data_IF_701411094185
#
_entry.id   IF_701411094185
#
_cell.length_a   1.000
_cell.length_b   1.000
_cell.length_c   1.000
_cell.angle_alpha   90.00
_cell.angle_beta   90.00
_cell.angle_gamma   90.00
#
_symmetry.space_group_name_H-M   'P 1'
#
loop_
_entity.id
_entity.type
_entity.pdbx_description
1 polymer ?
#
# COMPACT_ATOMS: atom_id res chain seq x y z
N UNK A 1 -16.65 -4.73 6.50
CA UNK A 1 -16.42 -3.86 5.43
C UNK A 1 -14.87 -4.64 4.46
N UNK A 2 -15.36 -4.97 3.08
CA UNK A 2 -14.10 -5.95 2.83
C UNK A 2 -12.44 -4.80 2.94
N UNK A 3 -11.49 -5.20 2.87
CA UNK A 3 -10.36 -4.75 2.87
C UNK A 3 -10.05 -3.91 2.22
N UNK A 4 -10.32 -4.39 0.31
CA UNK A 4 -10.22 -3.50 -0.19
C UNK A 4 -10.77 -2.05 -0.15
N UNK A 5 -12.13 -1.80 0.12
CA UNK A 5 -12.72 -0.75 0.63
C UNK A 5 -12.38 0.15 2.10
N UNK A 6 -11.31 -0.73 2.77
CA UNK A 6 -10.45 0.43 3.91
C UNK A 6 -9.66 1.12 3.13
N UNK A 7 -8.70 0.38 2.34
CA UNK A 7 -8.15 1.11 1.29
C UNK A 7 -8.71 2.38 0.64
N UNK A 8 -9.80 2.27 -0.23
CA UNK A 8 -10.07 2.94 -0.30
C UNK A 8 -10.52 4.45 0.35
N UNK A 9 -10.91 3.99 1.96
CA UNK A 9 -11.43 4.83 3.10
C UNK A 9 -10.07 6.06 3.01
N UNK A 10 -8.83 5.09 3.44
CA UNK A 10 -7.87 6.16 3.17
C UNK A 10 -6.91 6.95 1.91
N UNK A 11 -7.67 6.35 1.08
CA UNK A 11 -6.92 6.91 -0.54
C UNK A 11 -8.11 7.48 -1.13
N UNK A 12 -8.63 6.74 -2.14
CA UNK A 12 -10.02 7.65 -3.31
C UNK A 12 -11.06 8.88 -2.68
N UNK A 13 -11.33 7.90 -1.39
CA UNK A 13 -12.47 8.97 -0.80
C UNK A 13 -11.76 9.80 -0.13
N UNK A 14 -10.37 10.17 0.47
CA UNK A 14 -9.58 11.31 1.35
C UNK A 14 -9.41 12.26 0.09
N UNK A 15 -8.56 11.74 -1.43
CA UNK A 15 -8.41 12.48 -2.37
C UNK A 15 -9.88 13.23 -3.17
N UNK A 16 -11.05 12.10 -3.40
CA UNK A 16 -11.65 13.25 -3.71
C UNK A 16 -12.47 14.03 -2.71
N UNK A 17 -12.73 14.07 -1.40
CA UNK A 17 -12.79 14.99 -0.58
C UNK A 17 -12.22 16.51 -0.20
N UNK A 18 -10.78 15.95 -0.45
CA UNK A 18 -9.82 16.86 -0.39
C UNK A 18 -9.31 17.75 -1.98
N UNK A 19 -9.96 16.97 -3.05
CA UNK A 19 -9.58 17.85 -4.09
C UNK A 19 -8.09 17.10 -5.01
N UNK A 20 -7.75 16.25 -4.12
CA UNK A 20 -6.22 15.71 -4.82
C UNK A 20 -6.01 15.24 -5.81
N UNK A 21 -4.98 15.32 -6.82
CA UNK A 21 -4.70 14.46 -7.91
C UNK A 21 -4.03 12.97 -7.70
N UNK A 22 -3.79 13.05 -6.46
CA UNK A 22 -3.18 11.44 -5.62
C UNK A 22 -4.13 10.31 -5.41
N UNK A 23 -3.85 9.36 -4.70
CA UNK A 23 -4.84 8.59 -3.82
C UNK A 23 -5.59 7.60 -4.88
N UNK A 24 -5.76 7.79 -6.12
CA UNK A 24 -6.12 6.66 -7.49
C UNK A 24 -5.11 6.53 -8.02
N UNK A 25 -5.45 5.14 -8.33
CA UNK A 25 -4.29 4.59 -10.00
C UNK A 25 -5.40 4.49 -10.79
N UNK A 26 -4.95 5.93 -11.75
CA UNK A 26 -5.34 6.34 -13.22
C UNK A 26 -4.22 6.87 -13.87
N UNK A 27 -4.32 7.02 -14.92
CA UNK A 27 -3.50 7.92 -15.74
C UNK A 27 -3.84 9.09 -15.41
N UNK A 28 -2.36 10.05 -15.79
CA UNK A 28 -2.90 11.26 -15.51
C UNK A 28 -2.89 11.79 -14.02
N UNK A 29 -2.76 10.75 -12.78
CA UNK A 29 -2.31 11.13 -11.58
C UNK A 29 -1.41 10.94 -11.24
N UNK A 30 -0.95 11.58 -9.82
CA UNK A 30 0.40 11.37 -9.53
C UNK A 30 0.80 10.26 -8.97
N UNK A 31 2.19 9.35 -9.73
CA UNK A 31 2.48 8.55 -9.48
C UNK A 31 3.18 8.17 -7.69
N UNK A 32 1.94 8.16 -6.94
CA UNK A 32 2.18 7.94 -5.75
C UNK A 32 1.96 6.35 -5.33
N UNK A 33 2.65 6.03 -5.13
CA UNK A 33 2.43 4.48 -4.70
C UNK A 33 2.79 3.83 -3.42
N UNK A 34 2.17 3.13 -3.00
CA UNK A 34 2.80 1.76 -1.85
C UNK A 34 2.62 0.51 -2.40
N UNK A 35 3.88 0.10 -2.12
CA UNK A 35 3.43 -1.48 -2.30
C UNK A 35 3.84 -2.21 -0.94
N UNK A 36 3.10 -3.68 -1.11
CA UNK A 36 2.43 -3.84 0.06
C UNK A 36 2.50 -5.29 0.20
N UNK A 37 2.75 -6.00 0.88
CA UNK A 37 2.46 -7.61 1.11
C UNK A 37 1.86 -8.12 2.69
N UNK A 38 1.41 -9.44 2.54
CA UNK A 38 1.39 -9.58 4.17
C UNK A 38 2.37 -9.54 4.76
N UNK A 39 2.15 -9.43 6.02
CA UNK A 39 3.27 -9.90 7.13
C UNK A 39 3.95 -10.61 7.15
N UNK A 40 4.94 -11.03 7.31
CA UNK A 40 5.57 -12.08 7.55
C UNK A 40 5.41 -13.18 8.71
N UNK A 41 4.97 -14.09 8.51
CA UNK A 41 4.34 -15.05 9.66
C UNK A 41 2.99 -14.75 9.66
N UNK A 42 2.25 -13.71 8.98
CA UNK A 42 0.77 -13.51 9.47
C UNK A 42 0.48 -15.25 8.71
N UNK A 43 -1.13 -15.03 9.05
CA UNK A 43 -2.09 -16.15 9.44
C UNK A 43 -2.81 -16.12 8.03
N UNK A 44 -2.59 -14.81 6.92
CA UNK A 44 -3.44 -14.47 6.20
C UNK A 44 -3.14 -15.21 4.97
N UNK A 45 -3.21 -15.66 4.44
CA UNK A 45 -3.04 -16.25 2.48
C UNK A 45 -2.46 -15.32 1.69
N UNK A 46 -3.13 -14.05 2.02
CA UNK A 46 -2.52 -13.15 1.05
C UNK A 46 -2.97 -11.62 1.94
N UNK A 47 -2.50 -10.49 1.33
CA UNK A 47 -2.70 -8.85 1.89
C UNK A 47 -4.22 -9.17 2.36
N UNK A 48 -5.01 -9.18 1.63
CA UNK A 48 -6.65 -8.91 1.83
C UNK A 48 -6.75 -9.51 2.80
N UNK A 49 -6.93 -11.05 2.88
CA UNK A 49 -7.08 -12.03 3.65
C UNK A 49 -6.23 -11.53 5.11
N UNK A 50 -4.81 -11.16 5.04
CA UNK A 50 -4.47 -10.60 6.39
C UNK A 50 -5.09 -9.52 7.02
N UNK A 51 -5.44 -8.42 6.34
CA UNK A 51 -5.49 -7.07 6.78
C UNK A 51 -7.32 -7.24 7.45
N UNK A 52 -8.15 -8.42 6.99
CA UNK A 52 -9.21 -8.60 7.22
C UNK A 52 -9.36 -9.72 8.66
N UNK A 53 -8.52 -10.18 8.86
CA UNK A 53 -7.83 -10.80 10.16
C UNK A 53 -7.32 -10.08 11.10
N UNK A 54 -7.20 -8.79 10.80
CA UNK A 54 -6.60 -7.57 11.32
C UNK A 54 -5.30 -7.15 11.63
N UNK A 55 -4.12 -8.13 10.68
CA UNK A 55 -2.56 -7.74 10.95
C UNK A 55 -2.76 -6.49 9.72
N UNK A 56 -1.16 -5.82 10.28
CA UNK A 56 -1.22 -4.62 9.75
C UNK A 56 0.00 -5.34 8.52
N UNK A 57 0.00 -4.47 7.37
CA UNK A 57 0.25 -4.31 5.98
C UNK A 57 1.85 -4.80 6.25
N UNK A 58 2.61 -5.14 5.63
CA UNK A 58 4.05 -5.42 5.45
C UNK A 58 4.39 -4.08 4.41
N UNK A 59 4.94 -2.85 4.52
CA UNK A 59 5.13 -2.19 3.51
C UNK A 59 6.58 -2.09 3.04
N UNK A 60 6.36 -2.58 2.02
CA UNK A 60 8.05 -3.48 0.83
C UNK A 60 8.10 -1.69 0.23
N UNK A 61 7.80 -0.66 -0.20
CA UNK A 61 8.23 0.43 -0.84
C UNK A 61 7.07 1.47 -0.83
N UNK A 62 7.59 2.53 -0.69
CA UNK A 62 6.47 3.71 -0.75
C UNK A 62 7.91 4.90 -2.27
N UNK A 63 6.42 5.18 -3.34
CA UNK A 63 6.99 5.94 -4.20
C UNK A 63 5.99 7.25 -3.93
N UNK A 64 6.41 8.14 -4.39
CA UNK A 64 6.40 9.52 -4.50
C UNK A 64 6.52 10.04 -5.66
N UNK A 65 5.57 10.75 -6.51
CA UNK A 65 5.67 11.57 -7.86
C UNK A 65 6.67 10.90 -8.52
N UNK A 66 6.49 9.39 -8.58
CA UNK A 66 7.51 8.44 -9.63
C UNK A 66 8.77 8.32 -8.92
N UNK A 67 9.39 8.86 -7.72
CA UNK A 67 10.33 8.38 -7.61
C UNK A 67 10.11 7.58 -5.97
N UNK A 68 11.22 6.28 -6.14
CA UNK A 68 11.21 5.46 -4.71
C UNK A 68 11.94 6.19 -3.31
N UNK A 69 10.87 7.05 -2.61
CA UNK A 69 11.08 7.65 -1.29
C UNK A 69 11.77 6.42 -0.27
N UNK A 70 11.30 5.27 0.06
CA UNK A 70 11.71 4.42 0.97
C UNK A 70 11.66 3.04 -0.13
N UNK A 71 12.60 2.07 0.39
CA UNK A 71 12.38 1.07 0.29
C UNK A 71 11.34 -0.05 1.51
N UNK A 72 12.17 -1.11 1.65
CA UNK A 72 11.45 -1.74 3.34
C UNK A 72 11.27 -0.56 4.43
N UNK A 73 10.28 -0.76 4.90
CA UNK A 73 9.63 0.02 5.98
C UNK A 73 10.20 -0.40 7.03
N UNK A 74 10.85 0.57 8.38
CA UNK A 74 11.28 0.59 9.58
C UNK A 74 10.12 0.17 10.71
N UNK A 75 9.04 0.67 10.24
CA UNK A 75 7.65 1.01 11.28
C UNK A 75 6.68 0.07 11.23
N UNK A 76 6.55 -0.92 9.69
CA UNK A 76 5.87 -2.09 9.73
C UNK A 76 6.49 -3.56 9.79
N UNK A 77 5.50 -4.72 10.07
CA UNK A 77 5.68 -6.14 9.85
C UNK A 77 6.50 -6.11 8.48
N UNK A 78 7.71 -6.80 8.63
CA UNK A 78 8.23 -6.81 7.19
C UNK A 78 7.52 -7.72 6.51
N UNK A 79 7.20 -7.50 5.18
CA UNK A 79 6.67 -8.26 3.72
C UNK A 79 7.09 -9.45 3.49
N UNK A 80 6.48 -10.11 3.16
CA UNK A 80 6.59 -11.48 3.14
C UNK A 80 7.18 -11.24 1.00
N UNK A 81 7.10 -10.57 0.49
CA UNK A 81 7.50 -10.28 -0.66
C UNK A 81 7.82 -8.65 -0.68
N UNK A 82 9.47 -8.80 -1.35
CA UNK A 82 9.49 -7.33 -1.12
C UNK A 82 9.84 -6.94 -2.46
N UNK A 83 9.44 -5.64 -2.86
CA UNK A 83 9.89 -5.42 -4.58
C UNK A 83 11.10 -4.58 -4.61
N UNK A 84 12.02 -5.40 -5.85
CA UNK A 84 13.56 -4.65 -5.84
C UNK A 84 13.10 -3.27 -6.90
N UNK A 85 14.23 -2.59 -7.43
CA UNK A 85 14.44 -1.93 -8.54
C UNK A 85 15.43 -2.74 -9.60
N UNK A 86 14.84 -2.93 -10.75
CA UNK A 86 15.69 -3.43 -11.45
C UNK A 86 15.81 -2.01 -12.99
N UNK A 87 17.17 -2.35 -13.33
CA UNK A 87 17.88 -2.14 -14.46
C UNK A 87 17.64 -2.52 -15.32
#
# INVERSE_FOLDING_TARGET
MPAETVFCCATGNTARQRKLDSGLVEAGRAADFVLMDRAQHSSGTDLLDSVRKGDLPGIGMVVIDGIVRCGRSRNTPPAERVPEIVN
#
